data_IF_267179389109
#
_entry.id   IF_267179389109
#
_cell.length_a   1.000
_cell.length_b   1.000
_cell.length_c   1.000
_cell.angle_alpha   90.00
_cell.angle_beta   90.00
_cell.angle_gamma   90.00
#
_symmetry.space_group_name_H-M   'P 1'
#
loop_
_entity.id
_entity.type
_entity.pdbx_description
1 polymer ?
#
# COMPACT_ATOMS: atom_id res chain seq x y z
N UNK A 1 -10.48 9.13 -2.92
CA UNK A 1 -10.57 7.93 -3.27
C UNK A 1 -11.67 6.74 -2.91
N UNK A 2 -12.06 6.10 -4.01
CA UNK A 2 -13.86 5.20 -3.56
C UNK A 2 -13.21 4.05 -2.31
N UNK A 3 -14.55 3.50 -1.71
CA UNK A 3 -14.14 2.31 -1.14
C UNK A 3 -15.01 1.04 -1.01
N UNK A 4 -14.73 0.25 -1.14
CA UNK A 4 -15.12 -0.90 -1.53
C UNK A 4 -15.38 -2.02 -0.11
N UNK A 5 -16.16 -2.95 0.06
CA UNK A 5 -15.76 -3.56 1.37
C UNK A 5 -15.21 -4.87 0.89
N UNK A 6 -14.31 -5.40 1.39
CA UNK A 6 -13.39 -6.53 1.18
C UNK A 6 -14.14 -7.76 1.79
N UNK A 7 -14.94 -8.13 0.89
CA UNK A 7 -15.79 -9.75 0.89
C UNK A 7 -16.09 -9.50 2.74
N UNK A 8 -16.22 -10.54 2.95
CA UNK A 8 -17.64 -10.54 4.21
C UNK A 8 -16.66 -9.93 5.72
N UNK A 9 -16.18 -9.46 5.37
CA UNK A 9 -15.15 -8.98 6.85
C UNK A 9 -14.96 -7.51 7.51
N UNK A 10 -16.16 -6.95 7.03
CA UNK A 10 -16.22 -5.36 7.34
C UNK A 10 -15.68 -4.60 7.30
N UNK A 11 -14.26 -4.66 6.53
CA UNK A 11 -13.33 -4.04 5.86
C UNK A 11 -13.37 -3.06 5.12
N UNK A 12 -13.06 -1.78 5.05
CA UNK A 12 -13.28 -1.06 3.60
C UNK A 12 -12.02 -0.57 3.09
N UNK A 13 -11.62 -1.21 2.01
CA UNK A 13 -10.23 -1.02 1.33
C UNK A 13 -10.43 0.00 0.06
N UNK A 14 -9.74 1.34 -0.56
CA UNK A 14 -9.74 2.04 -1.63
C UNK A 14 -9.70 0.69 -2.97
N UNK A 15 -10.30 1.56 -4.06
CA UNK A 15 -10.10 0.81 -5.41
C UNK A 15 -8.47 0.13 -5.72
N UNK A 16 -7.85 1.25 -5.08
CA UNK A 16 -6.36 0.80 -5.69
C UNK A 16 -5.89 0.01 -3.89
N UNK A 17 -4.51 -1.07 -4.41
CA UNK A 17 -3.71 -1.24 -3.23
C UNK A 17 -2.13 -0.77 -3.54
N UNK A 18 -1.36 -0.89 -2.10
CA UNK A 18 -0.32 -0.37 -2.37
C UNK A 18 0.90 -2.29 -2.76
N UNK A 19 1.24 -2.48 -3.46
CA UNK A 19 1.83 -3.96 -3.38
C UNK A 19 3.40 -3.18 -2.41
N UNK A 20 3.76 -3.66 -1.60
CA UNK A 20 5.14 -3.42 -1.21
C UNK A 20 5.83 -4.75 -1.35
N UNK A 21 5.93 -5.82 -1.92
CA UNK A 21 6.93 -6.98 -2.18
C UNK A 21 8.14 -5.85 -2.80
N UNK A 22 7.98 -5.24 -3.83
CA UNK A 22 9.14 -5.19 -5.10
C UNK A 22 9.90 -4.19 -4.10
N UNK A 23 9.81 -3.69 -2.39
CA UNK A 23 10.45 -2.22 -2.26
C UNK A 23 11.25 -3.50 -1.20
N UNK A 24 11.18 -4.95 -1.11
CA UNK A 24 11.78 -5.79 0.03
C UNK A 24 13.20 -6.23 -0.80
N UNK A 25 13.88 -6.80 0.49
CA UNK A 25 15.41 -7.10 -0.30
C UNK A 25 15.41 -8.15 -1.54
N UNK A 26 14.43 -9.18 -1.19
CA UNK A 26 14.32 -10.06 -2.29
C UNK A 26 13.65 -9.75 -3.40
N UNK A 27 13.71 -8.36 -3.97
CA UNK A 27 13.31 -7.43 -5.27
C UNK A 27 14.70 -6.69 -5.33
N UNK A 28 13.94 -4.98 -5.44
CA UNK A 28 14.81 -4.01 -5.79
C UNK A 28 14.92 -3.57 -3.96
N UNK A 29 15.57 -4.30 -3.08
CA UNK A 29 16.57 -3.96 -2.01
C UNK A 29 16.71 -2.82 -1.67
N UNK A 30 15.89 -1.36 -1.86
CA UNK A 30 15.78 -0.39 -1.72
C UNK A 30 16.33 0.39 -0.12
N UNK A 31 16.82 1.62 0.17
CA UNK A 31 17.35 1.85 1.18
C UNK A 31 15.93 2.02 1.89
N UNK A 32 15.49 2.11 3.63
CA UNK A 32 14.46 2.14 4.24
C UNK A 32 13.85 3.15 3.88
N UNK A 33 14.33 4.45 3.88
CA UNK A 33 14.24 5.53 3.82
C UNK A 33 13.09 5.79 2.66
N UNK A 34 13.43 5.11 1.73
CA UNK A 34 12.75 5.49 -0.03
C UNK A 34 11.70 4.86 -0.02
N UNK A 35 11.75 2.76 0.53
CA UNK A 35 10.39 2.73 1.23
C UNK A 35 9.68 3.22 1.58
N UNK A 36 9.90 3.86 2.88
CA UNK A 36 8.96 4.38 3.70
C UNK A 36 8.30 6.06 3.24
N UNK A 37 9.08 6.08 1.95
CA UNK A 37 8.55 7.56 1.56
C UNK A 37 7.46 7.37 0.14
N UNK A 38 7.77 6.21 -0.20
CA UNK A 38 6.74 5.13 -0.95
C UNK A 38 5.75 4.90 -0.56
N UNK A 39 5.28 4.11 0.25
CA UNK A 39 4.23 3.87 1.56
C UNK A 39 3.51 5.07 1.83
N UNK A 40 4.55 6.07 2.27
CA UNK A 40 3.76 7.41 3.30
C UNK A 40 3.39 8.08 2.12
N UNK A 41 3.65 8.25 0.50
CA UNK A 41 3.06 8.69 -0.37
C UNK A 41 1.68 8.03 -0.86
N UNK A 42 1.50 6.51 -0.64
CA UNK A 42 0.57 6.07 -0.92
C UNK A 42 -0.49 6.02 -0.07
N UNK A 43 -0.35 6.61 0.91
CA UNK A 43 -1.28 6.59 2.06
C UNK A 43 -1.78 8.23 2.06
N UNK A 44 -0.99 9.06 1.46
CA UNK A 44 -1.30 10.52 1.50
C UNK A 44 -2.54 10.59 0.44
N UNK A 45 -2.14 9.85 -0.63
CA UNK A 45 -2.57 9.68 -2.02
C UNK A 45 -4.32 9.34 -1.85
N UNK A 46 -4.33 8.83 -0.46
CA UNK A 46 -5.88 7.98 -0.32
C UNK A 46 -5.48 6.88 -0.31
N UNK A 47 -4.66 6.13 -0.69
CA UNK A 47 -4.94 4.40 -0.59
C UNK A 47 -4.67 3.92 0.82
N UNK A 48 -5.60 3.16 1.24
CA UNK A 48 -5.59 2.79 2.42
C UNK A 48 -5.62 0.90 3.23
N UNK A 49 -5.11 0.64 1.58
CA UNK A 49 -4.56 -0.61 1.88
C UNK A 49 -3.17 -0.84 1.41
N UNK A 50 -2.52 -1.86 2.19
CA UNK A 50 -0.93 -2.54 1.88
C UNK A 50 -0.86 -3.88 1.60
N UNK A 51 -0.19 -4.42 0.73
CA UNK A 51 -0.46 -5.92 0.20
C UNK A 51 1.55 -6.12 0.41
#
# INVERSE_FOLDING_TARGET
MKKYSLGKTGIKVTELCFGALPIGPMQANIPIEKGAKLIRTALEKGINFID
#
